data_IF_952479340601
#
_entry.id   IF_952479340601
#
_cell.length_a   1.000
_cell.length_b   1.000
_cell.length_c   1.000
_cell.angle_alpha   90.00
_cell.angle_beta   90.00
_cell.angle_gamma   90.00
#
_symmetry.space_group_name_H-M   'P 1'
#
loop_
_entity.id
_entity.type
_entity.pdbx_description
1 polymer ?
#
# COMPACT_ATOMS: atom_id res chain seq x y z
N UNK A 1 -57.56 -16.64 70.88
CA UNK A 1 -56.13 -17.18 70.71
C UNK A 1 -55.25 -16.80 68.94
N UNK A 2 -55.26 -15.86 68.62
CA UNK A 2 -55.51 -15.79 67.07
C UNK A 2 -53.82 -15.40 66.37
N UNK A 3 -53.53 -16.80 66.20
CA UNK A 3 -51.95 -16.85 65.12
C UNK A 3 -52.29 -16.36 63.75
N UNK A 4 -51.44 -14.96 62.96
CA UNK A 4 -51.84 -14.58 62.24
C UNK A 4 -50.47 -15.12 61.30
N UNK A 5 -50.24 -15.57 59.98
CA UNK A 5 -49.35 -16.03 59.33
C UNK A 5 -49.12 -14.75 58.42
N UNK A 6 -48.04 -14.45 58.68
CA UNK A 6 -47.63 -13.96 57.46
C UNK A 6 -46.86 -14.67 56.56
N UNK A 7 -47.39 -13.96 55.18
CA UNK A 7 -46.80 -14.37 53.78
C UNK A 7 -45.58 -14.10 53.35
N UNK A 8 -44.86 -14.15 53.47
CA UNK A 8 -43.54 -13.35 52.34
C UNK A 8 -43.62 -13.59 51.05
N UNK A 9 -43.52 -12.79 50.59
CA UNK A 9 -43.81 -12.49 49.02
C UNK A 9 -41.95 -12.23 48.48
N UNK A 10 -41.88 -13.55 47.68
CA UNK A 10 -40.32 -13.62 46.99
C UNK A 10 -40.35 -12.75 45.92
N UNK A 11 -40.13 -11.47 45.48
CA UNK A 11 -39.55 -11.14 44.61
C UNK A 11 -38.94 -11.21 43.54
N UNK A 12 -39.21 -11.90 42.58
CA UNK A 12 -37.64 -12.83 41.72
C UNK A 12 -37.28 -11.16 40.71
N UNK A 13 -36.36 -10.42 41.22
CA UNK A 13 -35.66 -9.52 39.72
C UNK A 13 -35.35 -10.00 38.58
N UNK A 14 -35.82 -10.22 37.60
CA UNK A 14 -35.38 -10.41 36.15
C UNK A 14 -34.59 -9.82 35.88
N UNK A 15 -33.07 -9.44 35.69
CA UNK A 15 -32.09 -8.29 34.99
C UNK A 15 -31.97 -8.86 33.49
N UNK A 16 -32.92 -7.67 33.07
CA UNK A 16 -32.46 -8.04 31.13
C UNK A 16 -31.35 -7.77 30.96
N UNK A 17 -30.35 -9.23 30.82
CA UNK A 17 -29.27 -8.06 30.01
C UNK A 17 -29.31 -8.07 28.86
N UNK A 18 -29.42 -6.34 27.93
CA UNK A 18 -28.89 -5.57 26.84
C UNK A 18 -28.21 -6.12 26.22
N UNK A 19 -27.99 -7.22 25.40
CA UNK A 19 -26.50 -7.46 24.44
C UNK A 19 -26.78 -5.92 23.15
N UNK A 20 -25.80 -4.92 23.98
CA UNK A 20 -25.63 -4.17 22.59
C UNK A 20 -24.85 -4.69 21.91
N UNK A 21 -25.07 -4.92 20.60
CA UNK A 21 -24.47 -5.28 19.27
C UNK A 21 -24.27 -4.09 18.49
N UNK A 22 -22.54 -4.21 18.89
CA UNK A 22 -21.70 -3.05 17.92
C UNK A 22 -21.86 -2.91 16.63
N UNK A 23 -22.41 -2.51 15.73
CA UNK A 23 -22.48 -2.45 14.10
C UNK A 23 -21.10 -1.77 14.33
N UNK A 24 -20.30 -2.42 13.63
CA UNK A 24 -19.02 -1.79 13.06
C UNK A 24 -19.24 -1.48 11.55
N UNK A 25 -19.54 0.61 11.95
CA UNK A 25 -19.65 1.00 10.85
C UNK A 25 -18.16 1.12 10.10
N UNK A 26 -18.52 -0.19 9.19
CA UNK A 26 -16.92 0.04 8.16
C UNK A 26 -16.60 1.54 7.45
N UNK A 27 -15.46 2.36 7.82
CA UNK A 27 -15.22 3.55 7.50
C UNK A 27 -15.33 3.56 5.63
N UNK A 28 -16.21 3.71 4.92
CA UNK A 28 -16.40 3.63 3.36
C UNK A 28 -15.52 4.88 3.08
N UNK A 29 -14.33 4.21 2.43
CA UNK A 29 -13.34 5.35 2.01
C UNK A 29 -13.71 6.22 1.21
N UNK A 30 -13.25 7.63 1.52
CA UNK A 30 -13.36 8.42 0.58
C UNK A 30 -13.48 8.07 -0.99
N UNK A 31 -14.78 8.60 -2.04
CA UNK A 31 -14.23 8.18 -3.46
C UNK A 31 -12.93 8.64 -3.90
N UNK A 32 -12.44 7.72 -4.52
CA UNK A 32 -10.85 8.02 -4.97
C UNK A 32 -11.06 8.79 -6.34
N UNK A 33 -10.95 10.61 -6.09
CA UNK A 33 -10.49 11.58 -7.09
C UNK A 33 -9.85 11.00 -8.20
N UNK A 34 -10.42 11.35 -9.59
CA UNK A 34 -9.33 11.23 -10.81
C UNK A 34 -8.08 12.36 -10.96
N UNK A 35 -7.27 11.48 -10.70
CA UNK A 35 -6.05 12.15 -10.04
C UNK A 35 -5.18 12.79 -11.75
N UNK A 36 -4.31 13.36 -11.80
CA UNK A 36 -3.76 13.65 -13.32
C UNK A 36 -3.12 12.50 -13.75
N UNK A 37 -2.98 11.71 -14.92
CA UNK A 37 -2.09 10.80 -15.79
C UNK A 37 -1.12 10.80 -15.02
N UNK A 38 -0.65 9.61 -14.53
CA UNK A 38 0.78 9.01 -14.23
C UNK A 38 1.77 9.22 -15.12
N UNK A 39 3.23 9.74 -15.18
CA UNK A 39 3.73 9.94 -16.36
C UNK A 39 4.66 8.46 -16.12
N UNK A 40 5.30 8.28 -17.60
CA UNK A 40 5.64 6.70 -18.13
C UNK A 40 6.75 6.32 -17.13
N UNK A 41 7.31 5.40 -17.28
CA UNK A 41 8.45 5.28 -16.68
C UNK A 41 9.57 5.96 -17.36
N UNK A 42 10.75 6.53 -17.47
CA UNK A 42 11.33 7.46 -18.44
C UNK A 42 13.24 7.66 -17.70
N UNK A 43 14.05 7.17 -19.02
CA UNK A 43 15.37 7.21 -18.46
C UNK A 43 15.76 5.78 -17.32
N UNK A 44 15.19 4.59 -17.45
CA UNK A 44 15.69 3.55 -16.56
C UNK A 44 16.44 2.99 -17.30
N UNK A 45 17.82 3.03 -16.88
CA UNK A 45 19.35 2.26 -17.18
C UNK A 45 18.78 0.52 -17.03
N UNK A 46 18.11 0.49 -15.93
CA UNK A 46 18.04 -1.24 -16.16
C UNK A 46 16.80 -1.91 -15.67
N UNK A 47 15.92 -2.92 -15.90
CA UNK A 47 15.27 -3.96 -15.13
C UNK A 47 15.75 -4.76 -14.78
N UNK A 48 15.16 -5.05 -13.53
CA UNK A 48 15.21 -6.18 -12.40
C UNK A 48 14.09 -6.79 -11.97
N UNK A 49 14.24 -8.38 -12.08
CA UNK A 49 13.23 -9.27 -11.80
C UNK A 49 11.69 -9.06 -12.93
N UNK A 50 12.20 -8.24 -13.84
CA UNK A 50 11.19 -8.27 -14.97
C UNK A 50 11.92 -7.75 -15.91
N UNK A 51 11.36 -8.67 -17.28
CA UNK A 51 11.18 -7.34 -19.10
C UNK A 51 10.95 -5.43 -18.43
N UNK A 52 11.53 -4.45 -19.03
CA UNK A 52 11.13 -3.74 -19.35
C UNK A 52 9.40 -3.35 -19.16
N UNK A 53 8.54 -2.51 -18.20
CA UNK A 53 7.34 -2.19 -18.20
C UNK A 53 6.88 -0.79 -18.71
N UNK A 54 5.87 -0.90 -19.17
CA UNK A 54 5.35 0.59 -19.65
C UNK A 54 4.19 1.24 -18.92
N UNK A 55 3.43 2.15 -17.97
CA UNK A 55 2.25 2.43 -17.68
C UNK A 55 1.44 1.58 -18.66
N UNK A 56 1.33 2.15 -20.09
CA UNK A 56 0.23 2.30 -20.89
C UNK A 56 0.21 0.44 -20.98
N UNK A 57 0.81 -0.34 -20.62
CA UNK A 57 0.71 -1.67 -20.98
C UNK A 57 0.02 -2.48 -19.53
N UNK A 58 0.01 -1.74 -18.45
CA UNK A 58 -0.78 -2.11 -16.89
C UNK A 58 -2.25 -1.41 -17.26
N UNK A 59 -2.65 -0.66 -17.98
CA UNK A 59 -3.91 -0.48 -18.04
C UNK A 59 -4.45 -1.95 -17.67
N UNK A 60 -5.32 -1.28 -16.44
CA UNK A 60 -7.19 -2.19 -16.09
C UNK A 60 -6.43 -3.01 -15.05
N UNK A 61 -4.94 -2.82 -14.51
CA UNK A 61 -4.19 -2.87 -12.82
C UNK A 61 -4.37 -1.96 -12.51
N UNK A 62 -4.08 -2.23 -10.77
CA UNK A 62 -3.46 -1.32 -10.03
C UNK A 62 -1.89 -0.95 -10.29
N UNK A 63 -1.40 0.25 -9.74
CA UNK A 63 0.03 -0.23 -9.67
C UNK A 63 0.37 0.59 -8.73
N UNK A 64 0.96 -0.26 -8.05
CA UNK A 64 1.61 0.87 -6.70
C UNK A 64 3.32 0.93 -7.68
N UNK A 65 3.40 2.21 -7.48
CA UNK A 65 4.81 3.15 -8.14
C UNK A 65 5.65 3.15 -6.44
N UNK A 66 6.69 2.41 -5.98
CA UNK A 66 7.70 2.65 -5.38
C UNK A 66 9.11 3.23 -5.24
N UNK A 67 9.05 5.00 -4.88
CA UNK A 67 10.70 5.39 -4.69
C UNK A 67 11.63 4.67 -3.72
N UNK A 68 12.44 4.25 -3.66
CA UNK A 68 13.38 3.89 -2.64
C UNK A 68 14.90 3.58 -3.42
N UNK A 69 15.59 3.14 -2.01
CA UNK A 69 16.80 3.25 -2.15
C UNK A 69 17.58 2.10 -1.32
N UNK A 70 18.63 1.31 -1.73
CA UNK A 70 18.83 0.18 -0.31
C UNK A 70 19.48 0.67 0.18
N UNK A 71 20.07 1.98 0.40
CA UNK A 71 20.72 2.03 1.74
C UNK A 71 19.96 3.26 2.70
N UNK A 72 18.43 3.62 2.30
CA UNK A 72 17.71 3.92 3.08
C UNK A 72 16.74 3.62 4.45
N UNK A 73 17.32 4.02 5.61
CA UNK A 73 16.69 3.02 6.66
C UNK A 73 15.20 3.32 6.24
N UNK A 74 14.29 4.38 6.00
CA UNK A 74 13.06 4.54 6.08
C UNK A 74 12.39 3.27 5.23
N UNK A 75 13.12 3.20 3.92
CA UNK A 75 12.37 2.64 2.73
C UNK A 75 12.56 1.35 3.94
N UNK A 76 13.94 0.64 4.41
CA UNK A 76 13.59 -0.53 4.92
C UNK A 76 13.21 -0.74 5.95
N UNK A 77 12.14 0.12 6.48
CA UNK A 77 11.04 -0.27 7.29
C UNK A 77 10.00 0.02 6.53
N UNK A 78 9.95 0.13 5.31
CA UNK A 78 8.46 0.17 4.76
C UNK A 78 8.59 -0.72 3.90
N UNK A 79 9.55 -1.77 3.34
CA UNK A 79 9.88 -3.44 2.81
C UNK A 79 8.52 -4.23 3.50
N UNK A 80 8.55 -4.45 4.47
CA UNK A 80 7.98 -5.56 4.74
C UNK A 80 6.26 -5.51 4.53
N UNK A 81 6.00 -4.10 4.38
CA UNK A 81 4.21 -3.56 3.98
C UNK A 81 4.08 -3.93 2.42
N UNK A 82 5.00 -3.05 1.81
CA UNK A 82 5.55 -3.16 0.02
C UNK A 82 5.37 -4.78 -0.25
N UNK A 83 6.12 -5.76 0.41
CA UNK A 83 6.57 -7.29 -0.23
C UNK A 83 5.08 -7.78 0.56
N UNK A 84 4.41 -7.45 1.79
CA UNK A 84 3.37 -8.02 1.74
C UNK A 84 2.01 -7.66 0.72
N UNK A 85 1.91 -6.35 0.87
CA UNK A 85 0.99 -6.02 -0.18
C UNK A 85 1.19 -6.80 -2.15
N UNK A 86 2.27 -7.06 -2.33
CA UNK A 86 2.41 -7.75 -3.78
C UNK A 86 2.30 -9.10 -3.33
N UNK A 87 2.48 -9.24 -2.18
CA UNK A 87 2.14 -11.42 -1.90
C UNK A 87 0.54 -11.50 -2.17
N UNK A 88 0.06 -10.47 -1.42
CA UNK A 88 -1.19 -10.64 -1.27
C UNK A 88 -2.42 -10.52 -2.09
N UNK A 89 -1.79 -9.05 -3.29
CA UNK A 89 -2.69 -8.37 -4.30
C UNK A 89 -2.23 -8.96 -5.65
N UNK A 90 -1.32 -9.05 -6.07
CA UNK A 90 -0.51 -9.81 -7.08
C UNK A 90 -1.53 -10.33 -8.40
N UNK A 91 -1.97 -11.25 -7.59
CA UNK A 91 -2.56 -12.27 -8.38
C UNK A 91 -4.48 -11.68 -8.20
N UNK A 92 -4.74 -9.95 -7.81
CA UNK A 92 -6.07 -9.95 -7.70
C UNK A 92 -5.67 -8.69 -8.83
N UNK A 93 -4.44 -8.58 -9.41
CA UNK A 93 -4.54 -7.61 -10.18
C UNK A 93 -3.58 -6.33 -9.52
N UNK A 94 -2.87 -6.59 -8.88
CA UNK A 94 -2.08 -5.44 -8.37
C UNK A 94 -0.54 -5.48 -8.83
N UNK A 95 -0.06 -4.48 -9.32
CA UNK A 95 1.02 -4.58 -9.98
C UNK A 95 1.86 -3.50 -9.06
N UNK A 96 3.01 -3.95 -7.99
CA UNK A 96 4.37 -3.01 -7.35
C UNK A 96 5.27 -2.88 -8.33
N UNK A 97 6.09 -1.87 -8.62
CA UNK A 97 7.48 -1.37 -8.89
C UNK A 97 7.81 -0.74 -8.15
N UNK A 98 9.30 -1.03 -8.16
CA UNK A 98 10.23 -0.48 -7.11
C UNK A 98 11.02 0.36 -8.18
N UNK A 99 10.24 1.99 -8.21
CA UNK A 99 11.69 2.88 -8.45
C UNK A 99 13.05 3.20 -7.66
N UNK A 100 14.33 2.37 -8.33
CA UNK A 100 15.11 2.47 -7.11
C UNK A 100 16.23 3.53 -7.65
N UNK A 101 15.98 5.02 -7.26
CA UNK A 101 16.32 6.09 -7.55
C UNK A 101 17.70 6.45 -6.39
N UNK A 102 18.58 6.88 -6.86
CA UNK A 102 20.36 6.76 -6.28
C UNK A 102 20.07 8.26 -5.10
N UNK A 103 20.28 7.72 -3.91
CA UNK A 103 21.10 9.03 -2.98
C UNK A 103 22.50 9.37 -3.24
N UNK A 104 23.00 7.85 -2.77
CA UNK A 104 24.51 8.05 -3.08
C UNK A 104 25.02 7.25 -4.47
N UNK A 105 26.26 8.03 -4.87
CA UNK A 105 26.60 7.34 -5.77
C UNK A 105 27.09 6.12 -6.20
N UNK A 106 27.17 5.18 -4.83
CA UNK A 106 27.56 3.87 -4.15
C UNK A 106 26.21 3.47 -5.16
N UNK A 107 24.76 3.42 -5.22
CA UNK A 107 23.86 3.08 -5.19
C UNK A 107 23.68 3.33 -6.43
N UNK A 108 24.28 3.56 -7.71
CA UNK A 108 24.15 3.87 -9.10
C UNK A 108 24.70 2.01 -9.86
N UNK A 109 25.87 1.78 -8.62
CA UNK A 109 26.26 0.31 -9.27
C UNK A 109 24.75 -0.27 -9.49
N UNK A 110 25.18 -1.29 -10.37
CA UNK A 110 23.85 -2.26 -10.79
C UNK A 110 24.27 -3.42 -9.74
N UNK A 111 25.40 -3.69 -9.71
CA UNK A 111 26.01 -4.92 -8.79
C UNK A 111 25.41 -5.26 -7.39
N UNK A 112 25.67 -3.71 -7.09
CA UNK A 112 25.48 -4.17 -5.40
C UNK A 112 23.54 -3.21 -5.47
N UNK A 113 23.03 -2.58 -6.70
CA UNK A 113 21.64 -2.89 -6.60
C UNK A 113 20.98 -4.34 -6.34
N UNK A 114 21.63 -5.35 -7.37
CA UNK A 114 21.26 -6.84 -7.38
C UNK A 114 21.37 -7.37 -6.15
N UNK A 115 22.36 -6.88 -5.37
CA UNK A 115 22.75 -7.88 -4.10
C UNK A 115 21.91 -7.29 -2.57
N UNK A 116 21.57 -6.16 -2.82
CA UNK A 116 20.39 -4.99 -2.27
C UNK A 116 19.01 -6.08 -2.38
N UNK A 117 18.63 -6.36 -3.43
CA UNK A 117 17.12 -7.01 -4.01
C UNK A 117 17.42 -8.44 -3.31
N UNK A 118 18.50 -9.02 -3.21
CA UNK A 118 18.32 -10.35 -3.03
C UNK A 118 18.40 -10.41 -1.52
N UNK A 119 19.02 -9.70 -0.79
CA UNK A 119 19.00 -9.80 0.68
C UNK A 119 17.98 -9.09 1.24
N UNK A 120 17.10 -8.14 0.91
CA UNK A 120 15.83 -7.70 1.29
C UNK A 120 14.94 -8.43 0.65
N UNK A 121 15.16 -9.82 -0.28
CA UNK A 121 13.86 -10.39 -0.34
C UNK A 121 12.71 -9.70 -1.72
N UNK A 122 13.43 -8.73 -2.07
CA UNK A 122 12.37 -8.43 -3.26
C UNK A 122 12.07 -9.17 -4.35
N UNK A 123 10.74 -9.48 -4.66
CA UNK A 123 10.64 -10.19 -5.95
C UNK A 123 10.28 -9.58 -6.94
N UNK A 124 9.15 -8.29 -6.87
CA UNK A 124 8.57 -7.16 -7.79
C UNK A 124 9.60 -6.50 -8.72
N UNK A 125 8.77 -6.29 -10.00
CA UNK A 125 10.13 -5.53 -10.75
C UNK A 125 10.53 -4.29 -9.90
N UNK A 126 11.95 -4.54 -10.35
CA UNK A 126 12.36 -3.14 -10.11
C UNK A 126 13.09 -2.29 -11.10
N UNK A 127 12.81 -1.01 -11.59
CA UNK A 127 13.60 -0.11 -12.31
C UNK A 127 14.15 0.64 -11.63
N UNK A 128 15.74 0.85 -12.51
CA UNK A 128 17.00 1.31 -11.91
C UNK A 128 16.91 3.35 -12.73
N UNK A 129 16.45 3.81 -11.77
CA UNK A 129 16.65 5.39 -12.12
C UNK A 129 17.91 6.12 -11.57
N UNK A 130 19.42 5.51 -12.10
CA UNK A 130 20.03 6.59 -12.15
C UNK A 130 20.20 8.08 -12.59
N UNK A 131 19.27 8.64 -13.23
CA UNK A 131 19.43 9.97 -14.12
C UNK A 131 18.68 10.55 -13.58
N UNK A 132 17.55 10.21 -12.27
CA UNK A 132 15.91 11.20 -12.07
C UNK A 132 15.27 11.08 -12.74
N UNK A 133 14.97 10.30 -13.61
CA UNK A 133 14.07 11.07 -15.32
C UNK A 133 13.12 10.81 -14.47
N UNK A 134 12.51 9.62 -14.34
CA UNK A 134 11.25 8.95 -13.56
C UNK A 134 11.37 9.87 -12.47
N UNK A 135 12.11 9.56 -11.74
CA UNK A 135 12.00 10.34 -10.27
C UNK A 135 11.15 12.48 -10.71
N UNK A 136 12.04 13.11 -11.42
CA UNK A 136 11.46 13.99 -12.03
C UNK A 136 10.22 14.17 -12.71
N UNK A 137 9.67 13.30 -13.44
CA UNK A 137 8.37 13.66 -13.93
C UNK A 137 7.40 12.83 -12.90
N UNK A 138 7.75 12.35 -11.68
CA UNK A 138 6.84 11.92 -11.14
C UNK A 138 6.98 13.66 -9.94
N UNK A 139 7.78 14.59 -10.51
CA UNK A 139 7.58 15.58 -9.65
C UNK A 139 8.07 14.78 -8.16
N UNK A 140 8.67 13.73 -7.77
CA UNK A 140 9.41 13.50 -6.49
C UNK A 140 10.57 14.26 -5.78
N UNK A 141 10.28 14.02 -4.58
CA UNK A 141 11.17 14.61 -3.16
C UNK A 141 11.85 13.97 -2.41
N UNK A 142 11.08 12.58 -1.93
CA UNK A 142 11.75 11.66 -0.77
C UNK A 142 11.77 10.66 -0.94
N UNK A 143 12.32 9.79 -0.20
CA UNK A 143 12.65 8.40 -0.26
C UNK A 143 11.67 8.45 1.29
N UNK A 144 11.25 6.64 1.36
CA UNK A 144 10.17 6.37 0.46
C UNK A 144 9.51 7.50 0.13
N UNK A 145 8.71 7.18 -1.31
CA UNK A 145 7.69 7.45 -1.67
C UNK A 145 6.46 6.39 -2.78
N UNK A 146 5.39 6.60 -2.28
CA UNK A 146 4.62 5.88 -2.74
C UNK A 146 3.80 6.54 -3.75
N UNK A 147 3.36 5.99 -4.57
CA UNK A 147 2.32 6.43 -5.58
C UNK A 147 1.14 5.34 -6.69
N UNK A 148 -0.30 5.44 -6.07
CA UNK A 148 -1.26 4.52 -6.30
C UNK A 148 -2.16 5.01 -7.53
N UNK A 149 -1.64 4.15 -8.51
CA UNK A 149 -2.28 4.24 -9.94
C UNK A 149 -3.33 3.42 -10.37
N UNK A 150 -4.44 3.71 -10.78
CA UNK A 150 -5.86 3.43 -11.06
C UNK A 150 -5.69 2.40 -12.09
N UNK A 151 -6.94 1.50 -12.38
CA UNK A 151 -6.80 0.96 -13.30
C UNK A 151 -6.91 2.14 -14.85
N UNK A 152 -7.14 3.51 -14.63
CA UNK A 152 -7.29 3.87 -15.78
C UNK A 152 -5.94 4.70 -16.22
N UNK A 153 -5.08 4.48 -15.36
CA UNK A 153 -3.57 5.21 -15.17
C UNK A 153 -3.30 6.60 -14.56
N UNK A 154 -4.81 6.22 -13.61
CA UNK A 154 -4.00 8.19 -12.87
C UNK A 154 -3.83 7.72 -11.82
N UNK A 155 -2.70 8.82 -11.18
CA UNK A 155 -2.82 9.33 -10.02
C UNK A 155 -3.16 8.93 -9.00
N UNK A 156 -4.01 8.57 -8.13
CA UNK A 156 -5.26 8.67 -7.04
C UNK A 156 -5.08 8.68 -5.78
N UNK A 157 -3.39 8.49 -5.18
CA UNK A 157 -3.19 8.59 -3.87
C UNK A 157 -1.21 8.93 -3.93
N UNK A 158 -0.92 9.02 -2.90
CA UNK A 158 0.43 9.96 -2.24
C UNK A 158 0.68 9.21 -1.51
N UNK A 159 1.98 9.07 -0.85
CA UNK A 159 2.22 9.00 0.30
C UNK A 159 3.93 9.11 0.60
N UNK A 160 4.62 9.76 1.07
CA UNK A 160 6.01 10.41 1.21
C UNK A 160 5.98 10.22 2.81
N UNK A 161 7.57 9.40 3.32
CA UNK A 161 8.31 8.78 4.44
C UNK A 161 7.52 7.56 4.53
N UNK A 162 7.53 6.94 5.91
CA UNK A 162 7.24 5.73 6.37
C UNK A 162 5.77 6.28 7.27
N UNK A 163 5.19 5.24 7.86
CA UNK A 163 3.53 4.83 8.13
C UNK A 163 2.42 4.79 7.09
N UNK A 164 1.23 5.41 7.79
CA UNK A 164 -0.19 5.10 6.79
C UNK A 164 -0.15 3.84 6.03
N UNK A 165 0.34 2.68 6.48
CA UNK A 165 0.18 1.33 6.23
C UNK A 165 -1.79 0.89 5.88
N UNK A 166 -1.79 1.21 7.05
CA UNK A 166 -3.11 0.42 7.02
C UNK A 166 -4.00 1.67 5.98
N UNK A 167 -4.19 2.76 5.95
CA UNK A 167 -4.45 3.43 4.66
C UNK A 167 -4.40 3.41 3.41
N UNK A 168 -2.54 3.00 3.01
CA UNK A 168 -2.38 2.52 1.65
C UNK A 168 -2.76 1.29 1.40
N UNK A 169 -2.98 0.26 2.29
CA UNK A 169 -3.84 -0.83 1.92
C UNK A 169 -5.12 -0.86 1.70
N UNK A 170 -5.76 -0.09 2.55
CA UNK A 170 -7.29 0.12 2.22
C UNK A 170 -7.58 0.65 1.50
N UNK A 171 -6.70 1.51 0.29
CA UNK A 171 -6.54 2.47 -0.60
C UNK A 171 -6.89 1.30 -2.02
N UNK A 172 -5.12 0.45 -1.65
CA UNK A 172 -5.27 -0.55 -2.98
C UNK A 172 -6.11 -1.48 -2.97
N UNK A 173 -6.85 -2.38 -1.58
CA UNK A 173 -8.06 -2.98 -1.76
C UNK A 173 -9.20 -2.23 -2.20
N UNK A 174 -9.87 -0.88 -2.30
CA UNK A 174 -10.49 -0.08 -2.83
C UNK A 174 -10.70 0.01 -4.21
N UNK A 175 -9.23 0.19 -4.90
CA UNK A 175 -9.12 0.58 -6.00
C UNK A 175 -8.95 -0.99 -6.94
N UNK A 176 -8.73 -2.00 -6.17
CA UNK A 176 -8.62 -3.32 -6.84
C UNK A 176 -10.04 -4.41 -6.99
N UNK A 177 -11.23 -3.47 -6.58
CA UNK A 177 -12.82 -3.71 -6.16
C UNK A 177 -13.46 -2.94 -6.98
N UNK A 178 -12.88 -1.82 -7.72
CA UNK A 178 -13.29 -1.48 -8.90
C UNK A 178 -13.21 -2.05 -9.97
N UNK A 179 -14.98 -1.79 -10.84
CA UNK A 179 -14.75 -1.93 -11.82
C UNK A 179 -13.90 -1.58 -13.33
N UNK A 180 -13.73 -2.35 -14.38
CA UNK A 180 -12.55 -1.67 -15.30
C UNK A 180 -13.34 -1.26 -16.29
#
# INVERSE_FOLDING_TARGET
>A
MNARLRTLALAAAFSAFAATVATSTAAIAAPLENGPPAPEFTGITQWLNSEPLKLQQLRGKVVLVDFWTYSCINCANTLPYVKSWNQKYKDQGLTVIGVHTPEYPFERDTGNVKTAIKRLGISYPVALDNQYATWNAYNNQYWPAFYLIDKKGQIVYSHFGEGDYAQTEARIQALLAQKS
#
